data_IF_317001910904
#
_entry.id   IF_317001910904
#
_cell.length_a   1.000
_cell.length_b   1.000
_cell.length_c   1.000
_cell.angle_alpha   90.00
_cell.angle_beta   90.00
_cell.angle_gamma   90.00
#
_symmetry.space_group_name_H-M   'P 1'
#
loop_
_entity.id
_entity.type
_entity.pdbx_description
1 polymer ?
#
# COMPACT_ATOMS: atom_id res chain seq x y z
N UNK A 1 -5.81 -3.13 -25.41
CA UNK A 1 -4.70 -2.62 -23.95
C UNK A 1 -3.40 -1.77 -24.45
N UNK A 2 -3.19 -1.21 -25.53
CA UNK A 2 -3.07 0.14 -25.63
C UNK A 2 -3.99 1.12 -24.37
N UNK A 3 -5.33 0.63 -25.14
CA UNK A 3 -5.96 2.20 -24.60
C UNK A 3 -5.84 2.21 -22.95
N UNK A 4 -5.89 0.62 -22.21
CA UNK A 4 -5.53 1.10 -20.82
C UNK A 4 -4.68 1.66 -20.44
N UNK A 5 -3.06 1.62 -20.66
CA UNK A 5 -2.43 2.26 -20.08
C UNK A 5 -2.43 3.37 -20.56
N UNK A 6 -2.87 4.15 -21.58
CA UNK A 6 -3.06 5.54 -21.99
C UNK A 6 -4.21 5.87 -21.00
N UNK A 7 -5.22 5.37 -20.38
CA UNK A 7 -5.94 6.06 -19.41
C UNK A 7 -5.35 5.48 -18.25
N UNK A 8 -4.70 4.89 -18.03
CA UNK A 8 -3.86 4.70 -16.73
C UNK A 8 -3.01 6.03 -16.47
N UNK A 9 -2.26 6.36 -17.63
CA UNK A 9 -0.91 7.31 -17.73
C UNK A 9 -1.89 9.20 -17.95
N UNK A 10 -2.95 8.88 -18.67
CA UNK A 10 -3.57 10.17 -18.33
C UNK A 10 -3.92 10.86 -17.22
N UNK A 11 -4.60 9.73 -16.32
CA UNK A 11 -5.13 9.87 -15.23
C UNK A 11 -4.13 10.28 -13.77
N UNK A 12 -3.12 9.65 -14.35
CA UNK A 12 -1.58 10.27 -13.81
C UNK A 12 -1.32 11.54 -14.04
N UNK A 13 -1.20 11.86 -15.16
CA UNK A 13 -0.93 13.15 -15.25
C UNK A 13 -2.36 14.10 -14.82
N UNK A 14 -3.58 13.94 -14.80
CA UNK A 14 -4.41 14.72 -14.74
C UNK A 14 -4.16 14.67 -13.10
N UNK A 15 -4.15 13.63 -12.03
CA UNK A 15 -3.67 14.43 -10.74
C UNK A 15 -2.55 15.35 -10.37
N UNK A 16 -1.89 15.03 -11.35
CA UNK A 16 -0.75 16.25 -11.51
C UNK A 16 -0.86 18.18 -11.49
N UNK A 17 -1.59 17.88 -13.20
CA UNK A 17 -1.96 18.63 -13.81
C UNK A 17 -3.18 19.41 -14.18
N UNK A 18 -4.37 18.77 -13.40
CA UNK A 18 -5.82 19.09 -13.49
C UNK A 18 -6.20 20.15 -14.57
N UNK A 19 -5.33 19.16 -15.77
CA UNK A 19 -5.69 19.53 -17.24
C UNK A 19 -7.36 18.95 -17.65
N UNK A 20 -8.34 19.64 -18.55
CA UNK A 20 -9.37 18.99 -19.26
C UNK A 20 -8.86 18.37 -19.95
N UNK A 21 -7.52 18.04 -20.54
CA UNK A 21 -7.37 17.66 -22.13
C UNK A 21 -7.11 15.93 -21.57
N UNK A 22 -6.68 15.93 -20.84
CA UNK A 22 -6.05 14.37 -19.86
C UNK A 22 -7.73 13.85 -19.29
N UNK A 23 -8.48 14.32 -18.59
CA UNK A 23 -10.06 13.96 -18.50
C UNK A 23 -10.56 13.28 -19.25
N UNK A 24 -10.32 14.13 -20.57
CA UNK A 24 -10.65 14.13 -22.31
C UNK A 24 -9.99 12.64 -22.66
N UNK A 25 -9.25 12.48 -22.54
CA UNK A 25 -8.39 10.96 -23.04
C UNK A 25 -8.71 10.41 -22.27
N UNK A 26 -8.67 10.21 -20.55
CA UNK A 26 -9.30 8.81 -20.05
C UNK A 26 -10.29 8.59 -20.24
N UNK A 27 -11.30 9.61 -20.38
CA UNK A 27 -13.16 9.11 -21.25
C UNK A 27 -12.63 7.99 -22.61
N UNK A 28 -11.89 8.59 -23.27
CA UNK A 28 -11.84 7.92 -24.24
C UNK A 28 -11.32 6.25 -24.46
N UNK A 29 -10.39 6.71 -23.71
CA UNK A 29 -9.89 5.32 -23.15
C UNK A 29 -10.83 3.93 -22.35
N UNK A 30 -11.41 5.00 -21.35
CA UNK A 30 -12.69 4.10 -20.83
C UNK A 30 -13.52 3.33 -21.76
N UNK A 31 -14.22 4.15 -22.71
CA UNK A 31 -15.28 4.03 -23.45
C UNK A 31 -14.40 3.24 -24.70
N UNK A 32 -13.45 3.09 -24.61
CA UNK A 32 -12.98 2.40 -25.88
C UNK A 32 -12.78 0.67 -25.25
N UNK A 33 -12.33 0.59 -24.27
CA UNK A 33 -12.60 -0.51 -22.89
C UNK A 33 -14.00 -0.98 -22.40
N UNK A 34 -14.92 -0.11 -22.57
CA UNK A 34 -16.10 -0.36 -22.43
C UNK A 34 -17.25 -1.49 -23.77
N UNK A 35 -16.56 -0.54 -24.81
CA UNK A 35 -17.10 -1.08 -26.09
C UNK A 35 -16.53 -2.42 -26.46
N UNK A 36 -15.18 -3.00 -25.66
CA UNK A 36 -14.88 -4.52 -25.58
C UNK A 36 -15.67 -5.20 -25.18
N UNK A 37 -15.45 -4.54 -23.89
CA UNK A 37 -16.45 -5.39 -22.75
C UNK A 37 -17.99 -5.55 -22.88
N UNK A 38 -18.96 -4.80 -23.90
CA UNK A 38 -20.35 -4.81 -24.60
C UNK A 38 -20.12 -6.09 -25.65
N UNK A 39 -19.07 -6.07 -26.14
CA UNK A 39 -18.53 -6.94 -27.38
C UNK A 39 -18.79 -8.20 -26.87
N UNK A 40 -18.61 -8.52 -25.28
CA UNK A 40 -18.06 -9.92 -24.49
C UNK A 40 -17.17 -10.15 -24.56
N UNK A 41 -16.23 -9.54 -24.41
CA UNK A 41 -14.55 -10.15 -24.42
C UNK A 41 -14.37 -10.15 -22.73
N UNK A 42 -14.15 -11.39 -22.47
CA UNK A 42 -14.28 -11.33 -20.93
C UNK A 42 -12.94 -10.94 -20.04
N UNK A 43 -11.72 -11.51 -21.09
CA UNK A 43 -10.69 -10.39 -20.25
C UNK A 43 -10.58 -9.05 -20.26
N UNK A 44 -10.93 -8.26 -20.52
CA UNK A 44 -11.17 -6.55 -20.28
C UNK A 44 -12.22 -5.79 -19.16
N UNK A 45 -12.53 -7.13 -18.68
CA UNK A 45 -13.49 -6.53 -17.09
C UNK A 45 -12.51 -6.20 -16.26
N UNK A 46 -11.52 -6.84 -15.61
CA UNK A 46 -10.54 -6.19 -14.63
C UNK A 46 -10.22 -4.75 -14.77
N UNK A 47 -9.73 -4.59 -16.81
CA UNK A 47 -9.37 -3.24 -16.61
C UNK A 47 -10.54 -2.20 -16.86
N UNK A 48 -11.55 -2.40 -16.87
CA UNK A 48 -12.48 -1.33 -16.15
C UNK A 48 -12.88 -0.72 -15.11
N UNK A 49 -12.84 -2.30 -14.04
CA UNK A 49 -12.51 -1.87 -12.52
C UNK A 49 -11.08 -1.30 -12.21
N UNK A 50 -10.46 -1.57 -12.50
CA UNK A 50 -8.77 -0.80 -12.85
C UNK A 50 -8.90 0.63 -12.88
N UNK A 51 -9.74 1.43 -13.97
CA UNK A 51 -9.26 2.16 -14.39
C UNK A 51 -10.37 3.38 -13.27
N UNK A 52 -11.53 2.60 -12.56
CA UNK A 52 -12.68 3.17 -12.16
C UNK A 52 -12.42 3.28 -10.47
N UNK A 53 -11.27 2.47 -10.27
CA UNK A 53 -11.14 2.51 -9.11
C UNK A 53 -9.65 3.78 -8.96
N UNK A 54 -8.72 4.13 -10.48
CA UNK A 54 -8.10 4.65 -10.12
C UNK A 54 -9.18 6.56 -10.19
N UNK A 55 -10.01 5.88 -11.16
CA UNK A 55 -11.20 7.57 -10.76
C UNK A 55 -11.60 7.48 -9.11
N UNK A 56 -12.37 6.90 -8.51
CA UNK A 56 -12.62 7.33 -7.18
C UNK A 56 -11.42 7.57 -6.89
N UNK A 57 -9.77 7.58 -6.77
CA UNK A 57 -8.68 8.28 -6.20
C UNK A 57 -8.92 9.75 -6.59
N UNK A 58 -8.83 9.94 -7.76
CA UNK A 58 -8.94 10.96 -8.44
C UNK A 58 -10.21 12.40 -7.68
N UNK A 59 -11.06 11.50 -7.92
CA UNK A 59 -11.99 12.15 -7.03
C UNK A 59 -12.40 12.37 -5.93
N UNK A 60 -11.51 11.98 -5.49
CA UNK A 60 -11.73 12.21 -3.99
C UNK A 60 -12.37 11.49 -2.96
N UNK A 61 -12.87 10.31 -3.80
CA UNK A 61 -14.24 9.40 -2.97
C UNK A 61 -13.72 8.99 -1.89
N UNK A 62 -14.76 8.97 -0.86
CA UNK A 62 -13.99 8.19 0.71
C UNK A 62 -13.34 6.71 0.78
N UNK A 63 -12.51 6.76 1.40
CA UNK A 63 -11.30 5.61 1.61
C UNK A 63 -11.94 4.06 1.28
N UNK A 64 -13.09 4.00 1.86
CA UNK A 64 -13.91 2.84 1.50
C UNK A 64 -14.11 2.39 0.43
N UNK A 65 -15.11 3.41 -0.46
CA UNK A 65 -15.73 3.14 -1.49
C UNK A 65 -14.12 3.11 -2.41
N UNK A 66 -12.87 3.69 -2.16
CA UNK A 66 -11.66 3.70 -2.99
C UNK A 66 -11.40 2.08 -2.82
N UNK A 67 -11.37 1.59 -1.63
CA UNK A 67 -10.55 0.42 -0.97
C UNK A 67 -11.83 -0.76 -1.55
N UNK A 68 -13.06 -0.43 -1.71
CA UNK A 68 -14.00 -1.43 -2.45
C UNK A 68 -13.70 -1.81 -3.60
N UNK A 69 -13.79 -0.62 -4.40
CA UNK A 69 -13.14 -0.86 -6.29
C UNK A 69 -11.99 -1.31 -6.15
N UNK A 70 -10.45 -0.94 -5.35
CA UNK A 70 -9.96 -1.91 -5.76
C UNK A 70 -9.94 -3.45 -5.46
N UNK A 71 -10.67 -3.78 -4.26
CA UNK A 71 -10.74 -5.08 -4.03
C UNK A 71 -11.45 -5.62 -4.89
N UNK A 72 -12.72 -5.26 -5.76
CA UNK A 72 -13.14 -5.76 -6.83
C UNK A 72 -12.64 -5.66 -8.28
N UNK A 73 -11.54 -5.11 -8.73
CA UNK A 73 -9.93 -4.90 -9.00
C UNK A 73 -9.56 -6.43 -8.96
N UNK A 74 -9.29 -6.55 -7.87
CA UNK A 74 -7.87 -7.71 -7.47
C UNK A 74 -8.92 -8.79 -7.47
N UNK A 75 -10.01 -8.90 -7.04
CA UNK A 75 -10.69 -10.19 -7.12
C UNK A 75 -10.93 -10.46 -8.91
N UNK A 76 -11.55 -9.56 -9.69
CA UNK A 76 -11.54 -9.81 -10.89
C UNK A 76 -10.35 -10.40 -11.82
N UNK A 77 -9.05 -9.58 -11.42
CA UNK A 77 -7.60 -10.41 -11.88
C UNK A 77 -7.46 -11.45 -12.00
N UNK A 78 -7.58 -11.89 -9.89
CA UNK A 78 -7.04 -13.24 -9.93
C UNK A 78 -7.95 -14.38 -10.17
N UNK A 79 -9.33 -13.83 -10.55
CA UNK A 79 -10.16 -15.08 -10.90
C UNK A 79 -9.97 -15.33 -12.72
N UNK A 80 -9.26 -14.30 -13.46
CA UNK A 80 -9.01 -14.39 -15.02
C UNK A 80 -8.07 -14.87 -14.99
N UNK A 81 -7.06 -14.90 -13.92
CA UNK A 81 -5.88 -15.53 -14.39
C UNK A 81 -4.89 -14.64 -14.83
N UNK A 82 -4.82 -13.19 -14.46
CA UNK A 82 -4.18 -11.97 -15.08
C UNK A 82 -3.47 -11.84 -13.59
N UNK A 83 -1.90 -11.99 -12.99
CA UNK A 83 -1.39 -12.18 -12.06
C UNK A 83 -0.56 -11.31 -12.39
N UNK A 84 -0.53 -10.24 -13.43
CA UNK A 84 0.49 -8.83 -13.47
C UNK A 84 -0.85 -7.99 -13.46
N UNK A 85 -1.98 -8.10 -13.71
CA UNK A 85 -3.07 -7.12 -13.47
C UNK A 85 -3.33 -7.13 -11.99
N UNK A 86 -3.08 -8.44 -11.29
CA UNK A 86 -4.04 -7.85 -9.85
C UNK A 86 -2.68 -7.21 -9.00
N UNK A 87 -1.42 -7.80 -9.49
CA UNK A 87 -0.36 -6.99 -8.84
C UNK A 87 -0.13 -5.54 -8.95
N UNK A 88 -1.02 -4.92 -10.32
CA UNK A 88 -0.93 -3.64 -10.11
C UNK A 88 -1.70 -2.85 -9.67
N UNK A 89 -3.13 -4.20 -9.31
CA UNK A 89 -4.01 -3.35 -8.80
C UNK A 89 -3.74 -3.21 -7.34
N UNK A 90 -2.66 -3.82 -6.82
CA UNK A 90 -2.35 -4.29 -5.35
C UNK A 90 -1.77 -2.99 -5.34
N UNK A 91 -0.59 -2.91 -6.27
CA UNK A 91 -0.08 -1.65 -6.08
C UNK A 91 -0.35 -0.33 -6.35
N UNK A 92 -1.27 0.03 -6.55
CA UNK A 92 -2.30 1.50 -7.06
C UNK A 92 -2.74 1.73 -5.68
N UNK A 93 -3.77 0.49 -5.17
CA UNK A 93 -4.30 0.44 -3.78
C UNK A 93 -2.97 1.09 -2.80
N UNK A 94 -2.37 0.32 -2.73
CA UNK A 94 -0.74 0.19 -1.49
C UNK A 94 -0.35 1.60 -1.66
N UNK A 95 0.02 2.49 -2.76
CA UNK A 95 0.65 3.84 -2.76
C UNK A 95 -0.76 4.71 -2.31
N UNK A 96 -2.29 4.48 -2.59
CA UNK A 96 -3.25 5.11 -2.28
C UNK A 96 -3.20 5.16 -0.64
N UNK A 97 -3.29 4.32 0.12
CA UNK A 97 -2.98 3.98 1.66
C UNK A 97 -1.88 4.78 1.99
N UNK A 98 -0.74 4.50 1.34
CA UNK A 98 0.37 5.59 1.64
C UNK A 98 0.32 7.21 1.40
N UNK A 99 -0.54 7.58 0.41
CA UNK A 99 -0.65 8.90 0.13
C UNK A 99 -1.64 9.41 1.32
N UNK A 100 -2.24 8.72 1.88
CA UNK A 100 -3.49 8.84 3.37
C UNK A 100 -2.48 8.38 4.28
N UNK A 101 -1.29 8.04 4.82
CA UNK A 101 -0.88 8.06 5.92
C UNK A 101 -1.13 7.03 6.86
N UNK A 102 -1.88 5.53 5.66
CA UNK A 102 -2.25 4.18 6.48
C UNK A 102 -1.20 3.40 6.26
N UNK A 103 -0.62 3.38 6.68
CA UNK A 103 0.57 2.29 6.68
C UNK A 103 0.59 0.82 6.69
N UNK A 104 -0.08 0.03 7.25
CA UNK A 104 -0.93 -0.97 7.83
C UNK A 104 -1.07 -1.50 6.47
N UNK A 105 -2.38 -0.77 5.94
CA UNK A 105 -3.09 -1.15 4.81
C UNK A 105 -2.37 -0.87 3.51
N UNK A 106 -1.09 0.19 3.43
CA UNK A 106 -0.28 0.11 2.29
C UNK A 106 0.93 -1.07 2.20
N UNK A 107 1.21 -1.27 3.55
CA UNK A 107 2.31 -2.56 3.53
C UNK A 107 1.42 -3.96 3.24
N UNK A 108 0.32 -4.06 3.52
CA UNK A 108 -0.48 -5.15 3.09
C UNK A 108 -1.05 -5.25 1.66
N UNK A 109 -1.27 -4.08 0.95
CA UNK A 109 -1.02 -4.64 -0.36
C UNK A 109 -0.39 -4.29 -0.99
N UNK A 110 1.00 -3.64 -0.94
CA UNK A 110 2.57 -3.87 -1.35
C UNK A 110 3.17 -4.93 -1.41
N UNK A 111 2.83 -5.84 -0.59
CA UNK A 111 3.48 -7.46 0.12
C UNK A 111 2.86 -8.52 -1.01
N UNK A 112 1.57 -7.82 -1.17
CA UNK A 112 0.49 -8.98 -2.37
C UNK A 112 0.87 -8.23 -3.85
N UNK A 113 1.53 -7.32 -3.97
CA UNK A 113 1.80 -6.60 -5.10
C UNK A 113 3.41 -7.29 -5.65
N UNK A 114 4.51 -7.74 -4.72
CA UNK A 114 5.19 -7.73 -5.05
C UNK A 114 5.46 -9.71 -5.10
N UNK A 115 4.83 -10.37 -4.10
CA UNK A 115 4.36 -11.82 -4.40
C UNK A 115 3.47 -11.90 -5.57
N UNK A 116 3.34 -11.25 -6.01
CA UNK A 116 2.02 -11.23 -7.66
C UNK A 116 3.16 -11.18 -8.72
N UNK A 117 3.98 -10.13 -8.82
CA UNK A 117 4.70 -9.48 -9.73
C UNK A 117 5.77 -10.65 -9.76
N UNK A 118 6.57 -11.07 -8.44
CA UNK A 118 7.19 -12.36 -8.47
C UNK A 118 6.50 -13.67 -9.30
N UNK A 119 5.76 -14.16 -8.99
CA UNK A 119 4.79 -15.14 -9.58
C UNK A 119 4.65 -14.93 -11.03
N UNK A 120 4.89 -14.09 -11.44
CA UNK A 120 4.58 -13.52 -12.99
C UNK A 120 5.96 -13.33 -13.49
N UNK A 121 7.15 -13.20 -12.69
CA UNK A 121 8.31 -13.03 -13.15
C UNK A 121 8.78 -12.00 -13.53
N UNK A 122 8.13 -10.51 -13.04
CA UNK A 122 8.81 -9.17 -13.03
C UNK A 122 9.79 -8.77 -12.17
N UNK A 123 10.93 -9.22 -12.21
CA UNK A 123 11.61 -9.05 -11.02
C UNK A 123 12.55 -7.72 -10.95
N UNK A 124 12.61 -7.38 -12.30
CA UNK A 124 13.38 -5.75 -12.62
C UNK A 124 11.97 -5.19 -11.58
N UNK A 125 10.82 -5.09 -11.73
CA UNK A 125 9.94 -4.43 -11.06
C UNK A 125 9.81 -4.72 -9.55
N UNK A 126 10.21 -6.22 -9.13
CA UNK A 126 10.08 -6.50 -7.43
C UNK A 126 11.26 -5.35 -6.91
N UNK A 127 12.27 -5.54 -7.39
CA UNK A 127 13.82 -5.29 -7.03
C UNK A 127 13.25 -3.63 -7.02
N UNK A 128 12.95 -3.29 -8.21
CA UNK A 128 12.41 -1.93 -7.80
C UNK A 128 11.58 -1.12 -6.88
N UNK A 129 10.50 -1.90 -6.74
CA UNK A 129 9.70 -1.98 -5.63
C UNK A 129 10.10 -1.99 -4.09
N UNK A 130 10.68 -3.36 -3.84
CA UNK A 130 11.63 -3.56 -2.99
C UNK A 130 12.68 -2.09 -2.33
N UNK A 131 13.55 -2.13 -3.12
CA UNK A 131 14.40 -0.81 -3.23
C UNK A 131 13.39 0.21 -2.32
N UNK A 132 12.11 0.76 -3.49
CA UNK A 132 11.41 2.35 -2.83
C UNK A 132 11.14 1.97 -1.71
N UNK A 133 10.30 0.79 -1.08
CA UNK A 133 9.71 0.38 -0.25
C UNK A 133 10.26 0.35 1.05
N UNK A 134 11.56 -0.37 0.71
CA UNK A 134 12.61 -0.17 1.90
C UNK A 134 13.36 1.25 2.47
N UNK A 135 13.58 2.06 1.66
CA UNK A 135 13.81 3.14 1.83
C UNK A 135 12.87 4.23 2.30
N UNK A 136 11.50 4.13 2.16
CA UNK A 136 10.80 4.47 2.96
C UNK A 136 10.02 4.19 4.46
N UNK A 137 10.19 3.19 4.14
CA UNK A 137 10.44 2.67 5.58
C UNK A 137 11.50 2.98 6.68
N UNK A 138 12.93 3.11 6.50
CA UNK A 138 14.22 3.56 6.78
C UNK A 138 13.97 4.84 7.35
N UNK A 139 12.99 5.79 6.39
CA UNK A 139 12.86 7.36 6.76
C UNK A 139 11.58 7.83 7.75
N UNK A 140 10.75 6.74 7.92
CA UNK A 140 9.93 7.33 8.89
C UNK A 140 9.92 6.47 10.13
N UNK A 141 11.14 5.81 10.17
CA UNK A 141 11.81 6.13 12.17
C UNK A 141 12.80 6.90 12.14
N UNK A 142 13.16 7.61 11.60
CA UNK A 142 13.99 8.58 12.26
C UNK A 142 13.45 10.14 12.59
N UNK A 143 11.84 9.92 12.22
CA UNK A 143 11.43 11.42 12.31
C UNK A 143 10.76 11.44 13.83
N UNK A 144 10.56 10.90 14.61
CA UNK A 144 9.58 10.53 15.69
C UNK A 144 10.71 10.74 16.99
N UNK A 145 11.87 11.49 17.17
CA UNK A 145 12.62 11.11 18.35
C UNK A 145 13.37 12.48 18.45
N UNK A 146 13.32 13.66 18.03
CA UNK A 146 14.05 14.77 17.62
C UNK A 146 12.96 15.97 18.26
N UNK A 147 11.60 15.65 19.76
CA UNK A 147 11.34 16.92 20.22
C UNK A 147 10.84 16.33 21.49
N UNK A 148 11.47 17.22 22.31
CA UNK A 148 11.10 17.47 24.15
C UNK A 148 12.12 16.48 25.00
N UNK A 149 13.30 16.98 24.95
CA UNK A 149 13.86 17.67 26.41
C UNK A 149 15.03 18.52 26.37
N UNK A 150 15.20 19.37 26.31
CA UNK A 150 16.02 20.18 26.55
C UNK A 150 15.79 20.79 28.46
N UNK A 151 16.76 20.28 29.44
CA UNK A 151 16.14 20.61 30.80
C UNK A 151 17.76 19.78 31.43
N UNK A 152 18.56 20.94 31.26
CA UNK A 152 20.02 20.47 32.53
C UNK A 152 19.50 21.19 33.62
N UNK A 153 20.06 20.39 34.71
CA UNK A 153 20.50 20.66 36.16
C UNK A 153 20.91 19.60 36.58
N UNK A 154 22.51 19.96 37.43
CA UNK A 154 22.63 18.97 38.39
C UNK A 154 23.06 19.19 39.49
N UNK A 155 22.78 18.68 41.11
CA UNK A 155 23.44 18.73 41.95
C UNK A 155 23.54 17.18 42.65
N UNK A 156 24.64 16.95 43.19
CA UNK A 156 25.27 15.44 43.95
C UNK A 156 24.32 15.62 44.93
N UNK A 157 25.36 14.37 45.56
CA UNK A 157 24.79 13.75 47.00
C UNK A 157 24.16 13.02 47.81
N UNK A 158 23.91 12.04 48.40
CA UNK A 158 25.31 11.27 48.88
C UNK A 158 24.85 9.77 49.36
N UNK A 159 25.92 8.98 49.79
CA UNK A 159 26.35 7.27 49.72
C UNK A 159 25.68 7.22 51.52
N UNK A 160 25.05 5.98 51.38
CA UNK A 160 25.33 4.95 52.56
C UNK A 160 24.34 3.99 52.48
N UNK A 161 25.64 2.95 52.17
CA UNK A 161 26.57 1.52 52.98
C UNK A 161 25.60 1.41 53.83
N UNK A 162 24.82 -0.38 53.47
CA UNK A 162 25.16 -1.80 54.25
C UNK A 162 23.92 -2.06 55.16
N UNK A 163 23.23 -2.99 55.10
CA UNK A 163 22.65 -3.86 55.79
C UNK A 163 21.39 -4.64 55.20
N UNK A 164 21.43 -6.10 54.98
CA UNK A 164 21.38 -7.28 55.33
C UNK A 164 20.37 -8.30 54.59
N UNK A 165 21.21 -9.60 54.28
CA UNK A 165 20.73 -10.94 55.32
C UNK A 165 19.29 -10.80 54.76
N UNK A 166 18.88 -11.87 54.80
CA UNK A 166 19.03 -13.30 54.56
C UNK A 166 17.43 -14.09 53.49
N UNK A 167 18.09 -15.32 52.57
CA UNK A 167 17.34 -16.69 52.63
C UNK A 167 15.95 -16.76 52.61
N UNK A 168 15.32 -18.04 52.01
CA UNK A 168 14.90 -18.58 51.58
C UNK A 168 13.40 -18.58 51.11
N UNK A 169 13.03 -19.49 50.25
CA UNK A 169 12.90 -21.14 50.20
C UNK A 169 11.91 -21.36 48.90
N UNK A 170 12.22 -22.18 48.38
CA UNK A 170 11.93 -23.17 47.48
C UNK A 170 10.53 -23.35 47.63
N UNK A 171 9.90 -23.79 45.97
CA UNK A 171 8.76 -24.97 45.57
C UNK A 171 7.59 -24.93 45.93
N UNK A 172 6.51 -24.85 44.87
CA UNK A 172 5.73 -26.12 44.67
C UNK A 172 5.80 -25.95 42.72
N UNK A 173 5.53 -26.78 42.17
CA UNK A 173 4.93 -28.31 42.16
C UNK A 173 3.63 -27.78 41.30
N UNK A 174 3.11 -28.67 40.72
CA UNK A 174 3.27 -29.74 39.53
C UNK A 174 2.14 -29.91 38.60
N UNK A 175 2.48 -30.89 37.25
CA UNK A 175 1.21 -31.27 36.78
C UNK A 175 0.19 -30.99 35.78
N UNK A 176 0.65 -31.31 34.60
CA UNK A 176 -0.79 -31.86 32.97
C UNK A 176 -2.44 -31.35 33.86
N UNK A 177 -2.06 -30.94 32.23
CA UNK A 177 -3.41 -31.61 31.38
C UNK A 177 -3.11 -31.00 29.90
#
# INVERSE_FOLDING_TARGET
IISFYSGMAAMAFYRKSRRRWYKRKYRQSVRAIETWHKKGVPWVSHFVLILQAERAVVEGQPVDIVKAAFDAAIRMSSRTGFPNNCALANERCALFFEEQGDTGWSRFYMEKAIRLYQEWGAMAKVNSLIRTHSLGLATTEIDGEAATHVGRSSVQSSSSTIRGRERFNNRYGSSQL
#
